data_IF_523364547381
#
_entry.id   IF_523364547381
#
_cell.length_a   1.000
_cell.length_b   1.000
_cell.length_c   1.000
_cell.angle_alpha   90.00
_cell.angle_beta   90.00
_cell.angle_gamma   90.00
#
_symmetry.space_group_name_H-M   'P 1'
#
loop_
_entity.id
_entity.type
_entity.pdbx_description
1 polymer ?
#
# COMPACT_ATOMS: atom_id res chain seq x y z
N UNK A 1 -55.23 40.58 -17.78
CA UNK A 1 -53.92 40.87 -17.25
C UNK A 1 -54.48 41.08 -15.69
N UNK A 2 -54.38 39.90 -14.72
CA UNK A 2 -54.08 39.72 -12.99
C UNK A 2 -54.11 38.15 -12.87
N UNK A 3 -53.39 37.64 -13.40
CA UNK A 3 -52.90 36.36 -12.33
C UNK A 3 -51.39 36.51 -12.16
N UNK A 4 -50.96 37.24 -12.50
CA UNK A 4 -49.34 37.30 -11.87
C UNK A 4 -49.01 37.95 -10.40
N UNK A 5 -49.81 38.83 -9.37
CA UNK A 5 -49.50 39.32 -8.27
C UNK A 5 -49.92 38.32 -7.56
N UNK A 6 -50.80 37.05 -7.57
CA UNK A 6 -51.40 36.06 -6.73
C UNK A 6 -50.27 34.94 -6.18
N UNK A 7 -49.07 35.21 -7.39
CA UNK A 7 -48.11 33.60 -6.83
C UNK A 7 -46.84 34.60 -5.93
N UNK A 8 -46.46 35.58 -6.24
CA UNK A 8 -45.78 36.33 -5.51
C UNK A 8 -45.86 36.85 -3.66
N UNK A 9 -47.06 36.43 -3.70
CA UNK A 9 -47.88 36.94 -1.99
C UNK A 9 -47.75 35.66 -1.59
N UNK A 10 -47.68 34.55 -2.09
CA UNK A 10 -47.81 33.12 -1.68
C UNK A 10 -46.13 32.92 -0.92
N UNK A 11 -45.22 33.32 -1.66
CA UNK A 11 -43.70 32.90 -1.80
C UNK A 11 -43.43 33.89 -0.47
N UNK A 12 -44.12 34.84 -0.51
CA UNK A 12 -43.86 36.09 1.37
C UNK A 12 -44.53 35.19 2.26
N UNK A 13 -44.84 34.05 2.52
CA UNK A 13 -45.70 33.39 3.73
C UNK A 13 -44.86 32.30 4.45
N UNK A 14 -43.66 32.02 3.50
CA UNK A 14 -43.02 30.52 4.18
C UNK A 14 -41.43 31.04 5.09
N UNK A 15 -41.21 32.33 4.86
CA UNK A 15 -39.87 32.40 5.58
C UNK A 15 -39.94 32.87 7.21
N UNK A 16 -41.21 32.86 7.59
CA UNK A 16 -40.82 32.99 9.05
C UNK A 16 -41.16 32.12 9.86
N UNK A 17 -40.00 30.94 9.09
CA UNK A 17 -39.87 29.66 10.34
C UNK A 17 -38.63 30.56 11.11
N UNK A 18 -39.06 30.73 12.42
CA UNK A 18 -38.52 31.26 13.92
C UNK A 18 -37.01 30.51 13.86
N UNK A 19 -36.17 31.03 13.17
CA UNK A 19 -34.57 30.69 13.37
C UNK A 19 -34.28 30.19 14.90
N UNK A 20 -34.26 28.94 15.23
CA UNK A 20 -34.38 28.38 16.74
C UNK A 20 -32.99 28.48 17.23
N UNK A 21 -32.56 29.34 17.71
CA UNK A 21 -30.57 29.21 17.88
C UNK A 21 -29.91 28.13 18.37
N UNK A 22 -29.60 26.83 17.88
CA UNK A 22 -28.62 26.07 18.50
C UNK A 22 -28.62 26.47 20.17
N UNK A 23 -28.75 25.56 21.03
CA UNK A 23 -28.64 25.74 22.54
C UNK A 23 -26.84 24.89 22.73
N UNK A 24 -26.19 25.89 23.81
CA UNK A 24 -25.24 25.79 23.99
C UNK A 24 -24.83 24.01 24.08
N UNK A 25 -25.74 23.84 24.51
CA UNK A 25 -25.56 22.02 25.15
C UNK A 25 -25.99 20.89 24.03
N UNK A 26 -26.60 21.50 23.21
CA UNK A 26 -26.39 20.40 21.38
C UNK A 26 -25.28 20.69 20.68
N UNK A 27 -24.69 22.05 20.96
CA UNK A 27 -23.15 22.00 20.39
C UNK A 27 -22.09 20.93 20.78
N UNK A 28 -22.29 21.18 22.50
CA UNK A 28 -21.40 20.29 23.49
C UNK A 28 -21.78 18.86 23.02
N UNK A 29 -22.67 18.04 23.15
CA UNK A 29 -23.27 16.59 22.59
C UNK A 29 -22.97 16.56 21.55
N UNK A 30 -23.11 17.15 20.29
CA UNK A 30 -22.39 16.89 18.92
C UNK A 30 -21.01 16.47 18.91
N UNK A 31 -20.06 17.62 19.62
CA UNK A 31 -18.58 17.80 19.29
C UNK A 31 -18.10 16.33 20.14
N UNK A 32 -18.62 15.97 20.99
CA UNK A 32 -18.46 14.87 22.22
C UNK A 32 -18.41 13.76 21.64
N UNK A 33 -19.75 13.48 21.12
CA UNK A 33 -19.96 12.54 19.59
C UNK A 33 -19.02 12.30 18.96
N UNK A 34 -18.90 13.68 18.03
CA UNK A 34 -17.77 13.13 16.73
C UNK A 34 -16.15 13.42 17.35
N UNK A 35 -15.88 13.28 18.39
CA UNK A 35 -14.65 13.05 19.23
C UNK A 35 -14.23 11.71 19.51
N UNK A 36 -15.49 11.17 20.48
CA UNK A 36 -15.12 9.41 20.55
C UNK A 36 -15.32 8.72 19.34
N UNK A 37 -16.18 9.35 17.88
CA UNK A 37 -16.07 8.26 17.11
C UNK A 37 -14.88 8.82 15.78
N UNK A 38 -13.84 9.70 15.90
CA UNK A 38 -12.93 9.63 15.41
C UNK A 38 -11.78 9.22 16.02
N UNK A 39 -11.70 9.45 17.73
CA UNK A 39 -10.87 8.44 18.12
C UNK A 39 -10.61 6.98 17.67
N UNK A 40 -11.79 6.58 17.63
CA UNK A 40 -11.83 4.87 16.86
C UNK A 40 -11.62 4.95 15.53
N UNK A 41 -11.49 5.86 14.59
CA UNK A 41 -11.09 5.44 13.38
C UNK A 41 -9.68 5.64 13.45
N UNK A 42 -9.15 6.75 13.51
CA UNK A 42 -8.03 6.91 13.58
C UNK A 42 -7.26 5.56 14.27
N UNK A 43 -7.55 4.70 14.79
CA UNK A 43 -6.76 3.67 15.48
C UNK A 43 -6.73 2.24 14.24
N UNK A 44 -8.29 2.19 13.61
CA UNK A 44 -8.53 1.21 12.52
C UNK A 44 -7.50 1.86 11.12
N UNK A 45 -7.31 3.11 10.84
CA UNK A 45 -6.77 3.69 9.86
C UNK A 45 -5.31 3.31 9.30
N UNK A 46 -4.44 3.46 11.34
CA UNK A 46 -3.13 2.90 11.00
C UNK A 46 -3.04 1.97 10.99
N UNK A 47 -3.54 0.81 10.81
CA UNK A 47 -3.55 -0.89 11.30
C UNK A 47 -3.88 -1.08 9.31
N UNK A 48 -4.36 -0.03 8.84
CA UNK A 48 -5.17 -0.43 7.28
C UNK A 48 -3.98 -0.03 6.67
N UNK A 49 -3.73 1.12 6.93
CA UNK A 49 -2.21 1.83 6.20
C UNK A 49 -1.26 0.97 5.87
N UNK A 50 -0.78 0.19 7.41
CA UNK A 50 0.25 -0.57 7.09
C UNK A 50 0.04 -1.51 6.55
N UNK A 51 -0.86 -2.60 6.30
CA UNK A 51 -1.54 -3.91 5.38
C UNK A 51 -1.30 -3.21 3.98
N UNK A 52 -1.80 -1.95 3.71
CA UNK A 52 -1.83 -1.80 2.35
C UNK A 52 -0.45 -1.41 2.16
N UNK A 53 0.57 -0.75 2.91
CA UNK A 53 1.95 -0.94 2.27
C UNK A 53 2.39 -2.48 2.21
N UNK A 54 1.93 -3.46 3.13
CA UNK A 54 2.23 -4.74 2.56
C UNK A 54 1.89 -5.75 1.55
N UNK A 55 0.62 -5.10 0.99
CA UNK A 55 0.18 -5.26 -0.25
C UNK A 55 0.81 -5.00 -1.43
N UNK A 56 1.21 -3.69 -1.27
CA UNK A 56 2.25 -3.06 -2.46
C UNK A 56 3.27 -3.65 -2.59
N UNK A 57 4.53 -3.69 -1.32
CA UNK A 57 5.42 -4.63 -1.63
C UNK A 57 5.13 -5.64 -1.81
N UNK A 58 4.24 -6.55 -1.74
CA UNK A 58 4.24 -8.07 -2.33
C UNK A 58 3.69 -7.86 -3.83
N UNK A 59 3.47 -6.79 -4.25
CA UNK A 59 2.83 -6.77 -5.66
C UNK A 59 3.66 -6.55 -6.64
N UNK A 60 4.74 -5.51 -6.04
CA UNK A 60 5.56 -5.16 -6.70
C UNK A 60 7.10 -6.25 -7.12
N UNK A 61 7.11 -6.82 -5.49
CA UNK A 61 7.87 -8.40 -5.74
C UNK A 61 7.27 -9.49 -6.56
N UNK A 62 5.97 -9.87 -6.64
CA UNK A 62 5.91 -10.75 -7.26
C UNK A 62 5.75 -10.50 -8.65
N UNK A 63 5.79 -9.35 -9.17
CA UNK A 63 5.87 -8.89 -10.52
C UNK A 63 7.14 -9.23 -11.16
N UNK A 64 8.07 -9.69 -10.29
CA UNK A 64 9.79 -9.88 -10.53
C UNK A 64 9.12 -11.02 -11.36
N UNK A 65 8.95 -12.07 -10.78
CA UNK A 65 8.68 -13.76 -11.04
C UNK A 65 8.41 -13.44 -12.96
N UNK A 66 7.77 -13.15 -13.07
CA UNK A 66 6.95 -13.40 -14.87
C UNK A 66 8.51 -12.31 -15.46
N UNK A 67 8.43 -11.25 -14.81
CA UNK A 67 9.84 -10.52 -15.38
C UNK A 67 11.51 -10.92 -15.40
N UNK A 68 11.56 -11.72 -14.45
CA UNK A 68 12.91 -12.47 -14.05
C UNK A 68 12.77 -13.55 -15.47
N UNK A 69 11.56 -14.26 -15.89
CA UNK A 69 11.74 -15.12 -16.96
C UNK A 69 11.78 -14.95 -18.46
N UNK A 70 11.30 -13.85 -18.37
CA UNK A 70 11.19 -12.52 -19.62
C UNK A 70 12.95 -12.18 -19.65
N UNK A 71 13.45 -11.92 -18.58
CA UNK A 71 14.68 -11.91 -19.05
C UNK A 71 15.69 -12.75 -19.49
N UNK A 72 15.53 -13.88 -18.34
CA UNK A 72 16.01 -15.10 -18.60
C UNK A 72 16.28 -15.27 -20.31
N UNK A 73 15.07 -15.25 -20.72
CA UNK A 73 14.95 -15.95 -22.37
C UNK A 73 14.98 -15.31 -23.31
N UNK A 74 15.28 -13.67 -22.76
CA UNK A 74 15.31 -12.55 -23.76
C UNK A 74 17.09 -11.83 -23.46
N UNK A 75 16.75 -11.18 -23.16
CA UNK A 75 17.99 -10.19 -22.27
C UNK A 75 19.24 -11.20 -21.94
N UNK A 76 19.11 -12.14 -21.03
CA UNK A 76 19.72 -12.62 -20.37
C UNK A 76 20.25 -13.97 -20.82
N UNK A 77 20.29 -14.01 -22.49
CA UNK A 77 20.45 -15.41 -23.01
C UNK A 77 20.47 -16.35 -22.04
N UNK A 78 19.46 -16.96 -21.59
CA UNK A 78 19.48 -18.13 -20.40
C UNK A 78 20.72 -17.72 -19.09
N UNK A 79 20.82 -16.64 -18.81
CA UNK A 79 21.26 -15.97 -17.41
C UNK A 79 20.40 -14.94 -16.97
N UNK A 80 20.53 -14.99 -15.57
CA UNK A 80 19.66 -13.94 -14.77
C UNK A 80 20.76 -12.81 -14.37
N UNK A 81 22.00 -13.39 -14.58
CA UNK A 81 23.03 -12.05 -14.73
C UNK A 81 22.53 -10.38 -15.30
N UNK A 82 22.62 -9.38 -14.08
CA UNK A 82 22.34 -8.21 -14.55
C UNK A 82 21.03 -8.07 -14.38
N UNK A 83 20.34 -8.71 -14.15
CA UNK A 83 18.50 -8.84 -13.83
C UNK A 83 18.72 -7.79 -12.87
N UNK A 84 19.21 -8.20 -11.60
CA UNK A 84 18.89 -6.83 -10.14
C UNK A 84 19.02 -5.42 -10.79
N UNK A 85 19.69 -5.09 -11.66
CA UNK A 85 20.59 -4.20 -12.33
C UNK A 85 19.46 -3.22 -13.23
N UNK A 86 18.00 -4.09 -13.87
CA UNK A 86 17.04 -3.70 -14.97
C UNK A 86 16.68 -3.33 -14.16
N UNK A 87 16.06 -2.45 -15.41
CA UNK A 87 14.55 -1.34 -15.61
C UNK A 87 13.42 -1.59 -14.83
N UNK A 88 13.09 -2.98 -14.61
CA UNK A 88 12.14 -3.82 -13.95
C UNK A 88 12.28 -3.81 -12.93
N UNK A 89 13.40 -4.06 -12.15
CA UNK A 89 14.04 -4.22 -10.43
C UNK A 89 14.19 -2.96 -10.55
N UNK A 90 14.28 -1.95 -10.72
CA UNK A 90 14.39 -0.67 -10.41
C UNK A 90 13.13 0.39 -10.22
N UNK A 91 12.62 -0.17 -11.28
CA UNK A 91 11.25 0.76 -11.06
C UNK A 91 9.98 -0.10 -10.30
N UNK A 92 10.41 -0.88 -10.23
CA UNK A 92 9.43 -1.87 -8.64
C UNK A 92 9.80 -1.25 -7.43
N UNK A 93 11.40 -1.17 -7.29
CA UNK A 93 12.19 -1.19 -5.98
C UNK A 93 11.56 0.48 -5.90
N UNK A 94 11.60 1.27 -6.62
CA UNK A 94 11.23 2.92 -6.78
C UNK A 94 9.75 3.02 -6.47
N UNK A 95 8.99 1.79 -6.51
CA UNK A 95 7.09 1.87 -6.13
C UNK A 95 7.22 0.97 -4.44
N UNK A 96 8.30 0.64 -4.10
CA UNK A 96 8.40 0.31 -2.55
C UNK A 96 9.07 1.19 -1.59
N UNK A 97 8.54 1.59 -0.48
CA UNK A 97 9.33 2.62 0.54
C UNK A 97 9.78 1.91 0.67
N UNK A 98 11.30 2.88 0.63
CA UNK A 98 12.53 3.17 1.26
C UNK A 98 12.66 2.32 2.66
N UNK A 99 11.91 2.55 3.70
CA UNK A 99 11.69 2.01 4.56
C UNK A 99 11.69 0.36 4.81
N UNK A 100 11.38 -0.20 3.41
CA UNK A 100 11.05 -2.01 3.42
C UNK A 100 12.70 -1.94 3.24
N UNK A 101 13.86 -1.23 2.61
CA UNK A 101 14.88 -1.83 2.42
C UNK A 101 14.94 -3.29 1.58
N UNK A 102 13.95 -2.73 0.10
CA UNK A 102 14.16 -3.86 -1.24
C UNK A 102 15.63 -4.19 -1.28
N UNK A 103 16.09 -5.81 -1.83
CA UNK A 103 16.96 -6.37 -2.10
C UNK A 103 16.64 -7.18 -2.91
N UNK A 104 17.45 -7.12 -3.81
CA UNK A 104 17.70 -8.35 -4.81
C UNK A 104 19.36 -8.80 -5.12
N UNK A 105 19.45 -10.29 -5.19
CA UNK A 105 20.63 -10.76 -5.46
C UNK A 105 20.25 -11.78 -6.57
N UNK A 106 21.66 -12.04 -7.64
CA UNK A 106 21.78 -13.17 -8.50
C UNK A 106 23.11 -14.13 -7.68
N UNK A 107 22.83 -15.16 -8.33
CA UNK A 107 24.09 -16.28 -7.66
C UNK A 107 24.73 -16.16 -8.47
N UNK A 108 26.48 -16.24 -8.23
CA UNK A 108 27.63 -16.30 -9.25
C UNK A 108 27.60 -17.15 -10.30
N UNK A 109 26.14 -18.05 -10.60
CA UNK A 109 26.56 -18.85 -11.81
C UNK A 109 25.04 -18.17 -12.74
N UNK A 110 24.74 -17.02 -12.54
CA UNK A 110 23.51 -16.25 -12.89
C UNK A 110 22.39 -17.41 -13.29
N UNK A 111 22.06 -18.48 -12.46
CA UNK A 111 21.00 -18.98 -12.54
C UNK A 111 19.84 -19.79 -11.44
N UNK A 112 20.15 -18.19 -10.33
CA UNK A 112 19.18 -18.04 -9.62
C UNK A 112 19.12 -16.50 -8.95
N UNK A 113 18.26 -16.23 -8.78
CA UNK A 113 17.80 -14.96 -8.22
C UNK A 113 16.82 -15.05 -7.04
N UNK A 114 16.71 -13.68 -6.26
CA UNK A 114 15.53 -13.76 -4.91
C UNK A 114 15.84 -12.19 -4.83
N UNK A 115 14.68 -11.95 -4.65
CA UNK A 115 14.30 -10.40 -4.30
C UNK A 115 13.63 -10.21 -2.68
N UNK A 116 13.95 -9.45 -1.94
CA UNK A 116 12.65 -9.45 -0.56
C UNK A 116 12.54 -8.09 -0.34
N UNK A 117 11.61 -8.03 0.50
CA UNK A 117 11.70 -6.15 1.49
C UNK A 117 10.65 -6.60 2.67
N UNK A 118 11.38 -5.84 3.88
CA UNK A 118 10.80 -5.82 5.04
C UNK A 118 9.36 -5.35 4.85
N UNK A 119 8.65 -6.11 5.87
CA UNK A 119 7.18 -5.81 5.87
C UNK A 119 6.57 -4.78 7.18
N UNK A 120 5.81 -3.97 7.12
CA UNK A 120 5.58 -3.02 8.25
C UNK A 120 4.22 -3.18 9.29
N UNK A 121 3.29 -4.47 9.20
CA UNK A 121 2.65 -5.55 9.70
C UNK A 121 3.12 -5.91 10.66
N UNK A 122 3.79 -6.95 10.39
CA UNK A 122 5.15 -7.89 10.94
C UNK A 122 6.70 -7.22 11.11
N UNK A 123 7.13 -6.58 11.73
CA UNK A 123 8.42 -5.97 11.54
C UNK A 123 9.76 -6.99 11.87
N UNK A 124 9.05 -8.69 12.04
CA UNK A 124 9.86 -9.53 12.58
C UNK A 124 10.21 -10.30 11.29
N UNK A 125 8.87 -9.73 9.82
CA UNK A 125 8.85 -10.42 8.63
C UNK A 125 9.34 -9.47 7.55
N UNK A 126 10.44 -10.43 6.25
CA UNK A 126 10.20 -9.89 5.38
C UNK A 126 9.11 -10.50 4.24
N UNK A 127 8.89 -10.32 3.06
CA UNK A 127 7.99 -10.94 1.80
C UNK A 127 9.33 -11.28 0.98
N UNK A 128 9.51 -12.22 0.20
CA UNK A 128 10.28 -12.66 -0.42
C UNK A 128 9.99 -13.52 -2.00
N UNK A 129 10.15 -13.61 -3.35
CA UNK A 129 10.25 -13.84 -3.94
C UNK A 129 11.67 -14.73 -5.06
N UNK A 130 11.45 -15.81 -5.93
CA UNK A 130 13.00 -15.80 -6.20
C UNK A 130 12.41 -16.69 -7.64
N UNK A 131 13.53 -16.55 -8.56
CA UNK A 131 13.64 -17.41 -9.59
C UNK A 131 12.60 -18.80 -10.12
N UNK A 132 12.41 -19.35 -8.84
CA UNK A 132 11.86 -20.75 -9.02
C UNK A 132 10.45 -20.58 -8.56
N UNK A 133 9.75 -19.16 -8.49
CA UNK A 133 8.31 -18.77 -8.77
C UNK A 133 7.78 -18.86 -6.80
N UNK A 134 8.99 -19.25 -6.24
CA UNK A 134 8.39 -19.05 -4.36
C UNK A 134 8.20 -17.64 -3.98
N UNK A 135 6.95 -17.67 -3.19
CA UNK A 135 6.25 -16.05 -3.09
C UNK A 135 5.65 -16.45 -1.22
N UNK A 136 6.87 -16.10 -0.28
CA UNK A 136 6.04 -16.60 1.26
C UNK A 136 6.66 -15.73 2.01
N UNK A 137 6.49 -15.47 3.55
CA UNK A 137 7.10 -14.53 4.55
C UNK A 137 8.14 -15.19 4.69
N UNK A 138 9.15 -14.63 4.88
CA UNK A 138 11.02 -14.87 5.61
C UNK A 138 10.64 -14.15 7.16
N UNK A 139 12.32 -14.85 7.99
CA UNK A 139 12.50 -13.74 8.88
C UNK A 139 12.97 -12.79 7.80
N UNK A 140 12.98 -11.51 8.88
CA UNK A 140 13.38 -10.04 8.29
C UNK A 140 15.13 -10.08 8.55
N UNK A 141 15.72 -10.96 9.64
CA UNK A 141 17.19 -11.01 9.63
C UNK A 141 18.04 -11.97 8.24
N UNK A 142 17.05 -12.64 7.32
CA UNK A 142 17.34 -13.22 5.66
C UNK A 142 17.28 -12.33 4.96
N UNK A 143 16.81 -11.00 5.09
CA UNK A 143 17.23 -10.12 3.86
C UNK A 143 17.62 -8.83 4.19
N UNK A 144 18.56 -8.80 4.06
CA UNK A 144 19.76 -7.71 4.77
C UNK A 144 20.89 -8.20 3.47
N UNK A 145 21.79 -7.16 3.26
CA UNK A 145 23.17 -7.61 2.24
C UNK A 145 23.87 -8.29 2.20
N UNK A 146 24.09 -8.75 3.90
CA UNK A 146 25.06 -9.75 4.65
C UNK A 146 24.82 -11.12 4.17
N UNK A 147 23.50 -11.44 4.08
CA UNK A 147 23.05 -13.07 3.71
C UNK A 147 23.31 -13.29 2.27
N UNK A 148 23.57 -12.44 1.37
CA UNK A 148 23.66 -12.04 -0.32
C UNK A 148 22.52 -13.71 -0.73
N UNK A 149 21.26 -13.46 -0.25
CA UNK A 149 19.80 -14.20 -0.62
C UNK A 149 19.64 -14.50 -1.96
N UNK A 150 19.74 -15.91 -2.53
CA UNK A 150 19.70 -16.08 -3.95
C UNK A 150 18.53 -16.76 -4.19
N UNK A 151 18.11 -17.65 -3.14
CA UNK A 151 16.77 -18.26 -3.28
C UNK A 151 15.83 -17.92 -1.53
N UNK A 152 14.73 -18.01 -1.63
CA UNK A 152 13.51 -17.95 -0.56
C UNK A 152 13.97 -19.31 0.24
N UNK A 153 13.60 -18.86 1.65
CA UNK A 153 13.83 -20.49 2.22
C UNK A 153 12.60 -21.04 2.36
N UNK A 154 12.52 -22.45 2.06
CA UNK A 154 11.17 -22.84 2.37
C UNK A 154 11.39 -23.48 3.44
N UNK A 155 9.57 -22.72 3.90
CA UNK A 155 8.82 -23.79 4.82
C UNK A 155 8.49 -25.04 5.15
#
# INVERSE_FOLDING_TARGET
MQKKSLFFLQFKKRLNRKAGGFTLVEIIVVVTIIIILFSIILFIVSQYVNRSKDSNIEGNLVILIPSGEAYYTGHGNNSYEGFCDSSVVENAFLQILSESDPLCEVNEFGDQWAACAKLFVNKEKAFCVDSRGVKEEMDVALCNEETSLTQCPQL
#
